data_IF_006357565658
#
_entry.id   IF_006357565658
#
_cell.length_a   1.000
_cell.length_b   1.000
_cell.length_c   1.000
_cell.angle_alpha   90.00
_cell.angle_beta   90.00
_cell.angle_gamma   90.00
#
_symmetry.space_group_name_H-M   'P 1'
#
loop_
_entity.id
_entity.type
_entity.pdbx_description
1 polymer ?
#
# COMPACT_ATOMS: atom_id res chain seq x y z
N UNK A 1 15.83 0.98 -12.77
CA UNK A 1 16.13 1.63 -11.31
C UNK A 1 16.84 0.60 -10.71
N UNK A 2 17.68 0.85 -9.80
CA UNK A 2 18.36 0.50 -8.56
C UNK A 2 17.45 -0.02 -6.94
N UNK A 3 17.00 -1.33 -6.69
CA UNK A 3 16.12 -1.08 -5.67
C UNK A 3 17.12 -1.03 -4.56
N UNK A 4 16.83 0.21 -3.53
CA UNK A 4 17.73 0.24 -2.54
C UNK A 4 16.45 -0.02 -1.14
N UNK A 5 17.09 -0.72 0.01
CA UNK A 5 16.14 -0.92 0.67
C UNK A 5 16.19 0.31 1.46
N UNK A 6 14.93 0.95 1.92
CA UNK A 6 14.95 2.10 2.90
C UNK A 6 15.14 2.21 4.69
N UNK A 7 15.75 2.73 5.00
CA UNK A 7 16.10 3.01 7.19
C UNK A 7 14.42 2.63 7.00
N UNK A 8 14.39 2.53 8.52
CA UNK A 8 12.95 2.49 8.96
C UNK A 8 12.87 4.55 9.31
N UNK A 9 13.58 5.43 9.72
CA UNK A 9 13.48 6.78 9.37
C UNK A 9 12.60 7.49 8.12
N UNK A 10 13.57 6.49 6.71
CA UNK A 10 12.85 6.86 5.70
C UNK A 10 11.60 6.28 5.06
N UNK A 11 11.33 5.17 5.94
CA UNK A 11 9.81 4.94 5.60
C UNK A 11 9.17 5.60 6.75
N UNK A 12 9.29 6.20 7.77
CA UNK A 12 8.49 7.06 9.18
C UNK A 12 7.93 8.03 8.11
N UNK A 13 9.02 8.92 7.56
CA UNK A 13 8.93 10.22 6.78
C UNK A 13 8.00 9.45 5.41
N UNK A 14 7.90 8.98 4.43
CA UNK A 14 7.06 8.68 3.87
C UNK A 14 6.19 8.37 4.19
N UNK A 15 5.75 7.54 5.41
CA UNK A 15 4.40 7.05 6.03
C UNK A 15 3.27 8.40 6.20
N UNK A 16 4.29 8.85 6.39
CA UNK A 16 3.95 10.20 7.05
C UNK A 16 2.53 10.76 6.29
N UNK A 17 2.46 11.00 4.92
CA UNK A 17 1.82 11.34 4.12
C UNK A 17 0.96 10.22 3.54
N UNK A 18 0.83 9.26 3.97
CA UNK A 18 0.18 7.82 3.62
C UNK A 18 -0.58 7.28 4.31
N UNK A 19 -1.73 7.91 5.15
CA UNK A 19 -2.58 7.62 6.13
C UNK A 19 -3.07 6.39 5.78
N UNK A 20 -2.97 5.49 6.93
CA UNK A 20 -3.71 3.58 7.09
C UNK A 20 -2.38 3.04 6.82
N UNK A 21 -1.57 3.40 6.45
CA UNK A 21 -0.22 2.65 5.75
C UNK A 21 0.40 2.45 6.82
N UNK A 22 1.31 1.23 7.28
CA UNK A 22 2.03 0.81 8.81
C UNK A 22 2.64 -0.20 8.38
N UNK A 23 4.10 -0.46 9.71
CA UNK A 23 4.76 -1.31 8.56
C UNK A 23 4.13 -2.12 9.77
N UNK A 24 4.57 -3.75 9.39
CA UNK A 24 4.01 -4.95 9.77
C UNK A 24 4.88 -5.86 9.81
N UNK A 25 5.43 -7.01 10.64
CA UNK A 25 6.63 -8.00 9.69
C UNK A 25 6.86 -7.98 8.84
N UNK A 26 8.01 -6.76 8.53
CA UNK A 26 8.57 -6.42 7.47
C UNK A 26 7.99 -5.99 5.97
N UNK A 27 6.73 -5.88 6.21
CA UNK A 27 5.37 -5.84 5.03
C UNK A 27 5.15 -4.23 5.14
N UNK A 28 4.72 -3.41 4.25
CA UNK A 28 3.89 -2.55 4.51
C UNK A 28 2.39 -2.73 4.12
N UNK A 29 1.11 -2.75 5.36
CA UNK A 29 0.22 -3.04 4.84
C UNK A 29 -0.93 -1.67 5.25
N UNK A 30 -1.67 -2.18 4.57
CA UNK A 30 -3.62 -0.51 4.44
C UNK A 30 -4.01 -1.89 4.37
N UNK A 31 -5.46 -1.41 5.58
CA UNK A 31 -6.96 -2.20 5.35
C UNK A 31 -7.35 -0.99 4.55
N UNK A 32 -8.38 -1.88 3.79
CA UNK A 32 -9.58 -0.92 2.93
C UNK A 32 -10.73 -1.91 3.41
N UNK A 33 -11.17 -0.69 3.54
CA UNK A 33 -13.24 -1.26 4.01
C UNK A 33 -14.13 -0.63 3.09
N UNK A 34 -15.22 -1.54 2.58
CA UNK A 34 -15.69 -1.57 0.83
C UNK A 34 -17.48 -1.23 1.68
N UNK A 35 -18.26 -0.66 1.18
CA UNK A 35 -19.70 -1.64 1.45
C UNK A 35 -20.54 -2.57 0.69
N UNK A 36 -19.79 -3.60 0.17
CA UNK A 36 -19.80 -4.47 -0.48
C UNK A 36 -18.38 -5.13 -1.50
N UNK A 37 -19.31 -6.58 -1.68
CA UNK A 37 -17.98 -6.98 -2.59
C UNK A 37 -17.96 -6.67 -3.89
N UNK A 38 -18.26 -6.02 -4.77
CA UNK A 38 -18.74 -5.50 -5.85
C UNK A 38 -17.63 -4.28 -5.97
N UNK A 39 -17.72 -3.46 -5.14
CA UNK A 39 -16.79 -1.71 -4.77
C UNK A 39 -15.77 -2.78 -4.34
N UNK A 40 -15.09 -3.14 -3.73
CA UNK A 40 -13.25 -4.13 -3.07
C UNK A 40 -13.56 -4.66 -4.23
N UNK A 41 -13.81 -5.61 -5.31
CA UNK A 41 -13.38 -5.97 -6.50
C UNK A 41 -13.34 -4.82 -7.69
N UNK A 42 -14.07 -3.77 -7.68
CA UNK A 42 -13.45 -2.57 -8.66
C UNK A 42 -11.95 -2.03 -8.09
N UNK A 43 -12.08 -1.93 -6.81
CA UNK A 43 -11.14 -1.09 -6.41
C UNK A 43 -9.64 -1.89 -6.40
N UNK A 44 -9.76 -3.82 -6.10
CA UNK A 44 -8.69 -4.35 -6.69
C UNK A 44 -8.35 -4.52 -8.31
N UNK A 45 -9.44 -4.53 -9.15
CA UNK A 45 -9.16 -4.13 -10.52
C UNK A 45 -8.20 -3.23 -10.70
N UNK A 46 -8.47 -1.98 -10.43
CA UNK A 46 -7.98 -0.75 -10.23
C UNK A 46 -6.19 -0.91 -10.25
N UNK A 47 -6.13 -1.41 -8.58
CA UNK A 47 -4.91 -1.79 -8.05
C UNK A 47 -3.72 -2.81 -9.17
N UNK A 48 -4.81 -4.20 -9.57
CA UNK A 48 -4.26 -4.44 -10.49
C UNK A 48 -3.40 -4.11 -11.75
N UNK A 49 -4.36 -3.12 -12.53
CA UNK A 49 -3.63 -3.00 -13.64
C UNK A 49 -2.37 -2.03 -13.40
N UNK A 50 -2.40 -1.12 -12.72
CA UNK A 50 -1.22 -0.36 -12.04
C UNK A 50 -0.20 -1.67 -11.69
N UNK A 51 -0.43 -2.74 -10.69
CA UNK A 51 0.73 -3.79 -10.73
C UNK A 51 1.40 -4.44 -11.92
N UNK A 52 0.70 -4.49 -12.92
CA UNK A 52 1.20 -5.33 -14.42
C UNK A 52 2.66 -4.09 -15.08
N UNK A 53 2.21 -2.97 -14.68
CA UNK A 53 2.87 -1.80 -15.27
C UNK A 53 4.03 -1.58 -14.94
#
# INVERSE_FOLDING_TARGET
>A
MARKKLSSEEIENALFDLPGWKTENNNLNKRFEFKNFAESLAFVNQVGAIAET
#
